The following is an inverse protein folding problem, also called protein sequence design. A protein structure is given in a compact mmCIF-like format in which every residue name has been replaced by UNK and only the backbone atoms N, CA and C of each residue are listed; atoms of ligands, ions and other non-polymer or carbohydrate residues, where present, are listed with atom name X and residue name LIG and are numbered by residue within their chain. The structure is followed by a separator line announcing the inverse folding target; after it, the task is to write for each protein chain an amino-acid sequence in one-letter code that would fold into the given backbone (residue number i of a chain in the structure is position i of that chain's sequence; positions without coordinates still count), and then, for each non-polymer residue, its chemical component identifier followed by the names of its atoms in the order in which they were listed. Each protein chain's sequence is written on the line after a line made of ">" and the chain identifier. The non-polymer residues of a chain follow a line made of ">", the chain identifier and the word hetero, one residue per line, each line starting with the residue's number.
data_IF_861081836537
#
_entry.id   IF_861081836537
#
_cell.length_a   1.000
_cell.length_b   1.000
_cell.length_c   1.000
_cell.angle_alpha   90.00
_cell.angle_beta   90.00
_cell.angle_gamma   90.00
#
_symmetry.space_group_name_H-M   'P 1'
#
loop_
_entity.id
_entity.type
_entity.pdbx_description
1 polymer ?
#
# COMPACT_ATOMS: atom_id res chain seq x y z
N UNK A 1 4.73 14.08 -7.74
CA UNK A 1 5.37 12.72 -6.72
C UNK A 1 5.25 13.24 -4.92
N UNK A 2 5.04 12.16 -4.41
CA UNK A 2 4.42 11.31 -2.67
C UNK A 2 6.25 11.18 -2.47
N UNK A 3 6.62 11.47 -1.54
CA UNK A 3 7.95 11.35 -0.62
C UNK A 3 7.94 10.59 0.69
N UNK A 4 6.44 10.56 1.00
CA UNK A 4 6.52 10.04 2.86
C UNK A 4 5.25 9.45 2.99
N UNK A 5 5.14 9.11 3.92
CA UNK A 5 3.57 8.37 3.77
C UNK A 5 3.19 9.12 4.81
N UNK A 6 3.26 10.27 4.84
CA UNK A 6 2.53 11.44 5.42
C UNK A 6 1.63 11.91 4.38
N UNK A 7 2.17 12.34 3.39
CA UNK A 7 1.96 12.93 1.95
C UNK A 7 1.08 11.85 0.98
N UNK A 8 1.22 10.57 1.13
CA UNK A 8 0.66 9.52 0.65
C UNK A 8 -0.97 9.59 1.55
N UNK A 9 -0.93 10.12 2.79
CA UNK A 9 -1.92 9.76 3.81
C UNK A 9 -3.03 10.95 3.35
N UNK A 10 -2.30 12.39 3.40
CA UNK A 10 -2.62 13.67 3.01
C UNK A 10 -2.99 13.36 1.26
N UNK A 11 -2.72 13.28 0.57
CA UNK A 11 -3.15 13.11 -0.44
C UNK A 11 -4.78 11.96 -0.64
N UNK A 12 -4.35 11.16 0.00
CA UNK A 12 -6.01 10.26 0.07
C UNK A 12 -7.26 10.78 0.71
N UNK A 13 -6.98 11.41 1.79
CA UNK A 13 -7.67 12.70 2.45
C UNK A 13 -8.44 13.60 1.86
N UNK A 14 -7.44 14.40 1.21
CA UNK A 14 -7.62 15.41 0.34
C UNK A 14 -8.87 14.95 -0.81
N UNK A 15 -8.66 13.60 -1.27
CA UNK A 15 -9.22 13.16 -2.51
C UNK A 15 -10.46 12.51 -1.53
N UNK A 16 -10.93 12.76 -0.48
CA UNK A 16 -11.77 11.83 0.11
C UNK A 16 -12.00 10.31 0.30
N UNK A 17 -11.11 10.19 0.46
CA UNK A 17 -10.40 8.74 0.73
C UNK A 17 -10.11 8.01 2.06
N UNK A 18 -10.79 7.20 2.95
CA UNK A 18 -10.43 6.77 4.04
C UNK A 18 -9.54 5.79 4.63
N UNK A 19 -9.03 5.24 3.25
CA UNK A 19 -8.06 4.01 3.83
C UNK A 19 -6.99 3.67 4.78
N UNK A 20 -6.85 4.97 5.54
CA UNK A 20 -5.88 5.34 6.02
C UNK A 20 -6.55 5.46 7.66
N UNK A 21 -8.00 5.33 7.54
CA UNK A 21 -8.60 5.96 8.71
C UNK A 21 -8.20 4.53 10.02
N UNK A 22 -8.35 4.81 11.21
CA UNK A 22 -7.86 3.82 12.21
C UNK A 22 -9.12 2.40 12.13
N UNK A 23 -10.01 2.85 11.99
CA UNK A 23 -11.22 1.96 11.60
C UNK A 23 -11.45 0.85 10.52
N UNK A 24 -10.87 1.69 9.49
CA UNK A 24 -10.69 1.16 8.13
C UNK A 24 -10.09 0.05 8.01
N UNK A 25 -8.36 0.67 9.00
CA UNK A 25 -7.18 -0.35 9.07
C UNK A 25 -7.14 -1.64 9.76
N UNK A 26 -7.90 -1.04 11.50
CA UNK A 26 -8.16 -2.15 12.69
C UNK A 26 -9.38 -3.20 11.73
N UNK A 27 -10.00 -2.99 10.95
CA UNK A 27 -11.20 -3.90 10.36
C UNK A 27 -10.49 -4.71 9.51
N UNK A 28 -9.75 -4.19 8.42
CA UNK A 28 -8.77 -5.07 7.93
C UNK A 28 -7.53 -5.97 8.48
N UNK A 29 -6.97 -5.75 9.99
CA UNK A 29 -6.05 -6.13 10.51
C UNK A 29 -4.65 -5.32 9.99
N UNK A 30 -4.92 -4.21 9.24
CA UNK A 30 -3.99 -3.76 8.22
C UNK A 30 -2.27 -2.97 8.81
N UNK A 31 -1.65 -3.14 8.44
CA UNK A 31 -0.46 -2.15 8.76
C UNK A 31 0.05 -1.65 7.78
N UNK A 32 0.66 -0.53 7.59
CA UNK A 32 1.50 0.42 6.81
C UNK A 32 2.87 0.22 6.95
N UNK A 33 3.59 -0.04 6.21
CA UNK A 33 4.88 0.06 6.32
C UNK A 33 5.74 2.06 6.00
N UNK A 34 6.14 2.50 6.69
CA UNK A 34 6.67 3.76 6.35
C UNK A 34 7.61 4.32 5.08
N UNK A 35 8.21 2.85 4.65
CA UNK A 35 9.19 3.12 3.61
C UNK A 35 8.03 3.30 2.45
N UNK A 36 8.71 4.26 1.70
CA UNK A 36 8.08 5.03 0.01
C UNK A 36 8.72 4.58 -0.81
N UNK A 37 8.42 4.39 -2.11
CA UNK A 37 9.08 4.78 -3.16
C UNK A 37 8.48 5.38 -4.44
N UNK A 38 8.79 6.46 -4.29
CA UNK A 38 8.23 7.54 -5.01
C UNK A 38 8.47 7.22 -6.98
N UNK A 39 7.34 7.45 -7.43
CA UNK A 39 7.48 7.30 -8.82
C UNK A 39 6.67 8.43 -9.19
N UNK A 40 6.80 8.63 -10.97
CA UNK A 40 6.54 9.64 -11.58
C UNK A 40 5.16 10.71 -11.37
N UNK A 41 4.15 10.28 -11.04
CA UNK A 41 2.73 9.98 -10.89
C UNK A 41 2.25 9.72 -9.31
N UNK A 42 3.48 9.33 -8.56
CA UNK A 42 2.88 9.29 -7.27
C UNK A 42 3.82 8.67 -6.40
N UNK A 43 3.42 7.58 -5.84
CA UNK A 43 4.47 6.60 -5.04
C UNK A 43 3.98 5.31 -4.42
N UNK A 44 4.74 4.21 -4.51
CA UNK A 44 4.33 3.11 -4.17
C UNK A 44 4.60 2.83 -2.75
N UNK A 45 4.17 2.02 -1.72
CA UNK A 45 4.12 1.85 -0.50
C UNK A 45 4.07 0.52 -0.42
N UNK A 46 4.09 -0.14 0.86
CA UNK A 46 3.88 -1.76 1.31
C UNK A 46 2.65 -1.28 2.90
N UNK A 47 1.53 -2.53 2.26
CA UNK A 47 0.86 -2.97 3.02
C UNK A 47 1.20 -4.54 3.45
N UNK A 48 0.17 -4.57 5.27
CA UNK A 48 0.40 -6.14 5.49
C UNK A 48 -1.12 -6.22 6.03
N UNK A 49 -1.59 -7.20 5.84
CA UNK A 49 -2.99 -7.34 5.97
C UNK A 49 -3.23 -8.89 6.54
N UNK A 50 -3.83 -9.16 7.76
CA UNK A 50 -3.89 -10.03 8.77
C UNK A 50 -5.47 -10.63 8.41
N UNK A 51 -5.90 -11.30 7.70
CA UNK A 51 -7.45 -11.91 7.71
C UNK A 51 -8.08 -12.56 8.75
N UNK A 52 -8.85 -12.19 10.09
CA UNK A 52 -9.12 -12.75 10.64
C UNK A 52 -10.95 -12.76 10.95
N UNK A 53 -11.39 -13.95 10.81
CA UNK A 53 -12.66 -14.06 11.26
C UNK A 53 -13.30 -15.25 12.30
N UNK A 54 -14.39 -15.29 12.86
CA UNK A 54 -14.55 -16.02 13.99
C UNK A 54 -14.24 -17.56 13.81
N UNK A 55 -13.55 -18.07 12.41
CA UNK A 55 -13.73 -19.31 11.73
C UNK A 55 -12.55 -19.11 11.13
N UNK A 56 -11.66 -18.47 11.67
CA UNK A 56 -10.52 -18.39 10.54
C UNK A 56 -9.28 -17.49 10.41
N UNK A 57 -8.23 -17.80 10.71
CA UNK A 57 -7.07 -16.66 10.77
C UNK A 57 -6.10 -17.07 9.86
N UNK A 58 -6.19 -16.45 8.97
CA UNK A 58 -4.72 -16.64 7.92
C UNK A 58 -3.55 -16.12 8.21
N UNK A 59 -2.35 -16.53 7.96
CA UNK A 59 -1.35 -15.84 7.98
C UNK A 59 -1.04 -14.31 7.66
N UNK A 60 -0.54 -13.50 8.26
CA UNK A 60 -0.06 -12.14 7.80
C UNK A 60 0.52 -12.19 6.28
N UNK A 61 0.03 -11.19 5.18
CA UNK A 61 0.84 -11.34 3.97
C UNK A 61 0.91 -9.96 3.71
N UNK A 62 1.74 -9.81 2.99
CA UNK A 62 1.91 -7.85 2.18
C UNK A 62 1.59 -8.12 1.06
N UNK A 63 1.70 -6.64 0.36
CA UNK A 63 0.98 -6.40 -0.56
C UNK A 63 1.70 -5.11 -0.59
N UNK A 64 2.13 -4.32 -2.34
CA UNK A 64 2.25 -3.32 -2.67
C UNK A 64 1.43 -2.56 -3.21
N UNK A 65 1.27 -1.41 -2.64
CA UNK A 65 0.41 -0.27 -2.55
C UNK A 65 0.91 0.51 -3.60
N UNK A 66 -0.04 1.24 -4.84
CA UNK A 66 0.39 2.69 -5.49
C UNK A 66 -0.70 3.62 -4.77
N UNK A 67 -0.42 5.02 -4.71
CA UNK A 67 -0.90 5.75 -4.53
C UNK A 67 -0.61 6.66 -5.50
N UNK A 68 -1.54 7.66 -6.01
CA UNK A 68 -1.60 8.44 -7.51
C UNK A 68 -1.25 9.48 -6.69
N UNK A 69 -0.61 10.33 -6.92
CA UNK A 69 -0.76 12.18 -6.93
C UNK A 69 -1.95 12.49 -6.57
N UNK A 70 -3.16 12.36 -7.29
CA UNK A 70 -4.70 12.59 -6.72
C UNK A 70 -5.20 11.56 -5.59
N UNK A 71 -4.52 11.10 -4.52
CA UNK A 71 -4.70 10.09 -3.75
C UNK A 71 -5.68 8.99 -3.90
N UNK A 72 -5.49 8.31 -5.00
CA UNK A 72 -6.26 6.93 -5.29
C UNK A 72 -5.09 5.97 -5.11
N UNK A 73 -5.62 5.21 -4.42
CA UNK A 73 -4.90 3.65 -3.77
C UNK A 73 -5.66 2.68 -4.62
N UNK A 74 -4.40 2.00 -5.46
CA UNK A 74 -4.73 0.40 -5.88
C UNK A 74 -3.56 -0.11 -5.68
N UNK A 75 -3.80 -1.67 -5.67
CA UNK A 75 -3.23 -2.74 -5.70
C UNK A 75 -2.02 -2.54 -6.68
N UNK A 76 -0.74 -2.75 -6.66
CA UNK A 76 0.38 -2.74 -7.53
C UNK A 76 0.96 -4.02 -7.71
N UNK A 77 0.10 -4.89 -8.56
CA UNK A 77 0.72 -6.33 -8.74
C UNK A 77 -0.56 -7.22 -7.59
N UNK A 78 -0.18 -8.52 -7.01
CA UNK A 78 -1.25 -8.95 -6.48
C UNK A 78 -1.54 -8.63 -5.47
N UNK A 79 -2.60 -8.85 -4.74
CA UNK A 79 -3.27 -8.30 -3.41
C UNK A 79 -2.15 -9.40 -2.31
N UNK A 80 -1.76 -9.49 -1.14
CA UNK A 80 -0.89 -10.83 -0.03
C UNK A 80 -0.33 -11.35 -1.13
N UNK A 81 0.94 -10.78 -1.76
CA UNK A 81 1.48 -11.61 -2.77
C UNK A 81 2.72 -12.45 -1.64
N UNK A 82 3.00 -11.22 -0.92
CA UNK A 82 4.45 -11.75 -0.12
C UNK A 82 4.56 -12.32 1.58
N UNK A 83 5.32 -12.98 2.04
CA UNK A 83 5.43 -13.11 3.07
C UNK A 83 6.37 -12.49 4.16
N UNK A 84 7.06 -11.71 3.79
CA UNK A 84 7.92 -10.84 3.95
C UNK A 84 7.65 -9.30 3.94
N UNK A 85 8.06 -8.48 4.57
CA UNK A 85 8.04 -6.75 4.74
C UNK A 85 9.19 -6.78 3.48
N UNK A 86 10.33 -7.70 3.17
CA UNK A 86 11.40 -7.40 2.70
C UNK A 86 11.20 -7.72 1.34
N UNK A 87 10.29 -8.46 0.88
CA UNK A 87 10.29 -8.93 -0.69
C UNK A 87 9.50 -8.21 -1.33
N UNK A 88 8.39 -7.79 -0.27
CA UNK A 88 7.22 -6.47 -0.84
C UNK A 88 8.05 -5.27 -0.99
N UNK A 89 9.22 -5.27 0.04
CA UNK A 89 9.87 -3.71 -0.41
C UNK A 89 10.94 -4.02 -1.63
N UNK A 90 11.30 -5.22 -1.85
CA UNK A 90 12.24 -5.50 -2.89
C UNK A 90 11.34 -5.35 -4.77
N UNK A 91 10.10 -6.08 -4.42
CA UNK A 91 8.95 -6.03 -5.33
C UNK A 91 8.92 -4.21 -5.69
N UNK A 92 8.63 -3.15 -4.63
CA UNK A 92 8.23 -2.01 -4.82
C UNK A 92 9.24 -1.19 -5.30
N UNK A 93 10.53 -2.07 -5.12
CA UNK A 93 11.74 -1.06 -5.15
C UNK A 93 11.66 -1.37 -7.15
N UNK A 94 11.77 -2.58 -7.17
CA UNK A 94 11.57 -2.95 -8.67
C UNK A 94 10.72 -2.24 -9.31
N UNK A 95 9.00 -1.96 -9.13
CA UNK A 95 8.31 -1.60 -9.84
C UNK A 95 8.97 0.15 -10.00
N UNK A 96 9.26 0.78 -8.65
CA UNK A 96 9.53 2.18 -9.00
C UNK A 96 10.72 1.95 -10.17
N UNK A 97 11.39 1.44 -10.04
CA UNK A 97 12.91 1.52 -11.13
C UNK A 97 12.42 1.60 -12.72
N UNK A 98 11.19 0.91 -13.25
CA UNK A 98 9.70 0.54 -14.07
C UNK A 98 9.16 1.28 -14.04
N UNK A 99 8.11 2.07 -13.39
CA UNK A 99 7.06 2.78 -13.42
C UNK A 99 6.67 3.01 -14.00
N UNK A 100 6.17 2.42 -15.49
CA UNK A 100 5.23 3.42 -16.58
C UNK A 100 3.70 3.35 -15.93
N UNK A 101 2.91 4.15 -15.74
CA UNK A 101 1.32 3.91 -15.65
C UNK A 101 0.98 3.09 -16.93
N UNK A 102 0.33 1.67 -16.72
CA UNK A 102 -0.31 0.89 -17.14
C UNK A 102 -2.06 1.82 -17.29
N UNK A 103 -2.08 2.28 -18.44
CA UNK A 103 -3.81 3.23 -18.62
C UNK A 103 -4.47 2.38 -18.42
#
# INVERSE_FOLDING_TARGET
>A
MLKTLQQIKEANQRAGGVWFEPEVLSWFGCRISEKVFPVANGALFTTSEKYRSWRLSLPRKYSVRFCSDGGEIRTAGKFQAFWTLREAQKQARSLAATWKEEE
#
